data_IF_047336093364
#
_entry.id   IF_047336093364
#
_cell.length_a   1.000
_cell.length_b   1.000
_cell.length_c   1.000
_cell.angle_alpha   90.00
_cell.angle_beta   90.00
_cell.angle_gamma   90.00
#
_symmetry.space_group_name_H-M   'P 1'
#
loop_
_entity.id
_entity.type
_entity.pdbx_description
1 polymer ?
#
# COMPACT_ATOMS: atom_id res chain seq x y z
N UNK A 1 -4.50 9.91 -12.04
CA UNK A 1 -3.22 9.56 -12.65
C UNK A 1 -2.20 8.25 -12.23
N UNK A 2 -2.53 7.23 -12.70
CA UNK A 2 -1.63 6.02 -12.58
C UNK A 2 -0.28 5.76 -12.36
N UNK A 3 0.07 5.10 -11.62
CA UNK A 3 1.71 5.17 -11.42
C UNK A 3 2.35 5.54 -12.58
N UNK A 4 1.87 4.74 -13.52
CA UNK A 4 1.81 4.72 -15.15
C UNK A 4 2.56 6.33 -15.76
N UNK A 5 1.06 6.75 -15.43
CA UNK A 5 1.24 8.25 -15.92
C UNK A 5 1.50 9.35 -15.43
N UNK A 6 1.93 9.32 -14.21
CA UNK A 6 2.93 9.87 -13.29
C UNK A 6 4.79 10.07 -13.88
N UNK A 7 4.92 9.34 -14.43
CA UNK A 7 6.71 8.75 -14.60
C UNK A 7 6.79 8.68 -15.77
N UNK A 8 6.32 9.13 -16.99
CA UNK A 8 7.42 9.31 -18.17
C UNK A 8 8.05 10.49 -18.42
N UNK A 9 8.32 11.19 -17.69
CA UNK A 9 9.46 12.62 -18.07
C UNK A 9 10.69 12.34 -16.66
N UNK A 10 11.03 11.32 -16.76
CA UNK A 10 11.97 10.65 -15.90
C UNK A 10 12.42 8.98 -15.78
N UNK A 11 12.14 7.72 -16.56
CA UNK A 11 12.14 7.04 -16.50
C UNK A 11 12.99 7.02 -17.72
N UNK A 12 14.21 6.41 -17.80
CA UNK A 12 15.48 6.07 -18.90
C UNK A 12 15.54 4.65 -18.87
N UNK A 13 16.00 4.24 -20.08
CA UNK A 13 16.49 3.17 -19.77
C UNK A 13 17.53 2.73 -19.20
N UNK A 14 18.13 3.49 -19.35
CA UNK A 14 19.26 3.33 -18.02
C UNK A 14 19.42 2.51 -16.50
N UNK A 15 17.61 2.35 -16.18
CA UNK A 15 17.65 2.12 -14.69
C UNK A 15 17.15 0.59 -14.69
N UNK A 16 16.78 -0.19 -15.96
CA UNK A 16 15.81 -1.41 -16.02
C UNK A 16 16.83 -2.77 -15.71
N UNK A 17 18.64 -2.20 -15.75
CA UNK A 17 19.63 -3.08 -15.48
C UNK A 17 19.48 -2.88 -13.22
N UNK A 18 18.93 -2.16 -12.82
CA UNK A 18 18.62 -2.30 -11.40
C UNK A 18 17.49 -3.44 -11.15
N UNK A 19 16.57 -3.12 -12.01
CA UNK A 19 15.31 -4.22 -12.11
C UNK A 19 15.98 -5.47 -11.80
N UNK A 20 16.48 -5.68 -12.96
CA UNK A 20 16.36 -6.99 -13.31
C UNK A 20 17.55 -7.73 -12.33
N UNK A 21 18.64 -7.10 -11.25
CA UNK A 21 19.24 -7.59 -10.57
C UNK A 21 18.68 -7.93 -9.40
N UNK A 22 17.11 -7.20 -9.06
CA UNK A 22 16.29 -7.22 -8.02
C UNK A 22 15.28 -8.34 -8.09
N UNK A 23 14.66 -8.75 -9.03
CA UNK A 23 13.96 -9.86 -8.96
C UNK A 23 14.52 -11.36 -8.71
N UNK A 24 14.01 -11.27 -7.43
CA UNK A 24 13.96 -12.74 -6.67
C UNK A 24 12.81 -13.69 -7.63
N UNK A 25 13.19 -14.79 -8.01
CA UNK A 25 12.26 -15.81 -8.95
C UNK A 25 10.96 -15.12 -9.49
N UNK A 26 11.08 -15.55 -10.88
CA UNK A 26 9.79 -14.95 -12.31
C UNK A 26 8.92 -16.38 -11.65
N UNK A 27 7.42 -16.04 -11.33
CA UNK A 27 6.45 -16.39 -10.66
C UNK A 27 5.68 -16.98 -11.89
N UNK A 28 5.86 -17.94 -12.70
CA UNK A 28 4.89 -18.88 -13.54
C UNK A 28 3.10 -18.24 -13.45
N UNK A 29 2.61 -17.88 -14.90
CA UNK A 29 1.48 -17.75 -14.94
C UNK A 29 0.34 -18.80 -14.21
N UNK A 30 0.60 -19.89 -14.35
CA UNK A 30 0.16 -21.06 -13.87
C UNK A 30 0.26 -21.18 -12.37
N UNK A 31 1.44 -21.08 -11.51
CA UNK A 31 1.88 -20.83 -10.77
C UNK A 31 0.95 -19.39 -9.32
N UNK A 32 0.54 -19.08 -10.51
CA UNK A 32 -0.12 -17.57 -9.70
C UNK A 32 -1.15 -18.01 -9.80
N UNK A 33 -1.76 -18.45 -10.77
CA UNK A 33 -2.98 -18.74 -11.24
C UNK A 33 -3.89 -19.41 -9.86
N UNK A 34 -2.99 -20.58 -9.66
CA UNK A 34 -2.81 -21.31 -8.83
C UNK A 34 -3.42 -21.35 -7.39
N UNK A 35 -2.39 -20.33 -6.81
CA UNK A 35 -1.91 -19.81 -5.49
C UNK A 35 -3.02 -18.51 -5.49
N UNK A 36 -3.55 -17.54 -6.58
CA UNK A 36 -4.57 -16.85 -6.04
C UNK A 36 -6.32 -18.00 -5.80
N UNK A 37 -6.18 -18.91 -6.36
CA UNK A 37 -7.24 -19.59 -6.67
C UNK A 37 -7.79 -20.55 -5.19
N UNK A 38 -6.51 -21.18 -4.26
CA UNK A 38 -6.36 -22.02 -3.28
C UNK A 38 -6.14 -20.97 -2.29
N UNK A 39 -5.40 -19.04 -2.30
CA UNK A 39 -4.85 -18.33 -1.63
C UNK A 39 -6.38 -18.35 -0.23
N UNK A 40 -5.68 -17.53 0.57
CA UNK A 40 -6.59 -16.91 1.71
C UNK A 40 -5.83 -15.20 1.40
N UNK A 41 -6.96 -14.49 1.55
CA UNK A 41 -6.44 -13.17 1.61
C UNK A 41 -6.98 -12.58 2.63
N UNK A 42 -5.83 -11.76 3.68
CA UNK A 42 -5.72 -10.85 4.76
C UNK A 42 -6.44 -9.73 4.10
N UNK A 43 -7.38 -8.88 4.59
CA UNK A 43 -7.60 -7.71 4.09
C UNK A 43 -7.89 -6.84 5.55
N UNK A 44 -7.26 -5.66 5.23
CA UNK A 44 -7.34 -4.51 6.63
C UNK A 44 -8.97 -3.90 5.94
N UNK A 45 -10.02 -4.63 6.28
CA UNK A 45 -11.15 -4.01 6.27
C UNK A 45 -11.92 -3.26 6.37
N UNK A 46 -11.10 -2.81 7.51
CA UNK A 46 -12.15 -1.90 8.81
C UNK A 46 -11.25 -0.66 9.17
N UNK A 47 -9.42 -1.00 8.49
CA UNK A 47 -8.19 0.22 8.98
C UNK A 47 -8.06 -0.34 10.67
N UNK A 48 -6.78 -0.10 10.09
CA UNK A 48 -6.12 0.51 11.32
C UNK A 48 -6.94 1.59 12.79
N UNK A 49 -7.56 0.87 13.19
CA UNK A 49 -8.61 1.91 14.41
C UNK A 49 -7.76 3.47 14.43
N UNK A 50 -8.41 4.59 14.47
CA UNK A 50 -8.07 5.96 14.77
C UNK A 50 -8.65 6.67 15.86
N UNK A 51 -7.57 7.37 16.91
CA UNK A 51 -7.92 7.88 17.98
C UNK A 51 -8.54 8.98 17.62
N UNK A 52 -8.18 9.73 16.65
CA UNK A 52 -9.07 10.76 16.05
C UNK A 52 -10.66 10.73 16.16
N UNK A 53 -11.18 9.47 16.30
CA UNK A 53 -12.23 9.09 15.96
C UNK A 53 -13.02 8.96 17.26
N UNK A 54 -12.10 8.32 18.40
CA UNK A 54 -12.42 7.81 19.56
C UNK A 54 -13.10 8.57 20.34
N UNK A 55 -14.38 7.94 20.87
CA UNK A 55 -15.31 8.80 22.11
C UNK A 55 -14.31 9.02 23.19
N UNK A 56 -14.60 9.92 24.20
CA UNK A 56 -13.69 10.24 25.17
C UNK A 56 -13.29 9.15 26.44
N UNK A 57 -14.66 8.33 26.15
CA UNK A 57 -14.73 7.50 27.35
C UNK A 57 -13.91 5.94 26.61
N UNK A 58 -13.87 6.42 25.22
CA UNK A 58 -12.65 4.90 24.58
C UNK A 58 -11.71 4.47 24.29
N UNK A 59 -10.61 5.88 24.15
CA UNK A 59 -9.64 6.39 24.09
C UNK A 59 -8.69 5.58 24.44
N UNK A 60 -8.68 4.95 25.71
CA UNK A 60 -7.33 3.97 26.08
C UNK A 60 -7.75 2.66 25.44
N UNK A 61 -8.86 2.10 24.79
CA UNK A 61 -9.54 1.01 24.11
C UNK A 61 -8.80 1.20 22.48
N UNK A 62 -9.36 1.95 22.01
CA UNK A 62 -8.65 2.51 20.82
C UNK A 62 -7.71 2.68 20.77
N UNK A 63 -6.33 3.19 21.32
CA UNK A 63 -5.41 2.90 21.82
C UNK A 63 -4.86 1.72 21.42
N UNK A 64 -5.20 0.95 22.40
CA UNK A 64 -4.86 -0.44 22.47
C UNK A 64 -5.24 -1.45 21.47
N UNK A 65 -6.04 -1.66 21.07
CA UNK A 65 -6.28 -2.13 19.58
C UNK A 65 -5.70 -1.21 18.17
N UNK A 66 -5.59 0.03 17.87
CA UNK A 66 -4.44 0.83 17.15
C UNK A 66 -3.51 0.19 17.53
N UNK A 67 -2.47 -0.34 18.18
CA UNK A 67 -1.09 -0.44 18.64
C UNK A 67 -1.18 -2.23 18.66
N UNK A 68 -2.21 -3.05 18.72
CA UNK A 68 -2.10 -4.20 18.21
C UNK A 68 -2.28 -4.34 16.77
N UNK A 69 -3.16 -3.58 15.86
CA UNK A 69 -3.42 -3.73 14.52
C UNK A 69 -2.10 -3.19 13.73
N UNK A 70 -1.12 -1.81 14.37
CA UNK A 70 0.09 -1.53 13.62
C UNK A 70 1.21 -2.85 14.23
N UNK A 71 1.18 -3.50 15.24
CA UNK A 71 2.06 -4.83 15.80
C UNK A 71 1.56 -5.88 14.60
N UNK A 72 0.67 -6.14 14.11
CA UNK A 72 0.04 -6.96 13.32
C UNK A 72 0.49 -7.00 11.88
N UNK A 73 0.72 -6.07 11.37
CA UNK A 73 1.39 -5.79 9.93
C UNK A 73 2.88 -6.53 9.67
N UNK A 74 3.75 -6.06 10.19
CA UNK A 74 5.09 -7.07 9.70
C UNK A 74 4.99 -8.82 10.02
N UNK A 75 4.11 -9.01 10.70
CA UNK A 75 3.77 -10.42 10.88
C UNK A 75 2.41 -10.70 9.69
N UNK A 76 1.64 -10.01 9.07
CA UNK A 76 1.30 -10.86 8.17
C UNK A 76 2.25 -10.31 7.01
N UNK A 77 2.66 -9.15 6.82
CA UNK A 77 3.85 -9.14 5.48
C UNK A 77 4.63 -10.25 5.16
N UNK A 78 5.50 -11.08 6.73
CA UNK A 78 6.11 -11.77 6.54
C UNK A 78 5.54 -13.36 5.86
N UNK A 79 4.29 -13.06 6.17
CA UNK A 79 3.45 -14.75 6.10
C UNK A 79 2.87 -14.54 4.95
N UNK A 80 2.74 -13.30 3.77
CA UNK A 80 2.07 -13.29 2.37
C UNK A 80 3.06 -13.36 1.62
N UNK A 81 2.56 -14.08 0.80
CA UNK A 81 2.75 -14.24 -1.05
C UNK A 81 3.25 -13.26 -1.98
N UNK A 82 2.05 -12.07 -1.69
CA UNK A 82 1.63 -11.40 -2.58
C UNK A 82 1.07 -10.23 -1.18
N UNK A 83 1.80 -8.71 -1.85
CA UNK A 83 1.21 -7.65 -1.76
C UNK A 83 0.28 -7.09 -2.22
N UNK A 84 -1.55 -6.57 -1.84
CA UNK A 84 -1.84 -6.25 -2.96
C UNK A 84 -2.57 -4.82 -2.14
N UNK A 85 -2.46 -3.98 -3.26
CA UNK A 85 -3.14 -2.41 -3.01
C UNK A 85 -4.26 -2.06 -3.80
N UNK A 86 -5.76 -2.62 -3.19
CA UNK A 86 -6.81 -2.35 -3.86
C UNK A 86 -7.17 -0.90 -3.86
N UNK A 87 -7.35 -0.45 -4.90
CA UNK A 87 -7.73 0.78 -5.13
C UNK A 87 -8.79 1.50 -5.97
N UNK A 88 -9.44 1.11 -6.66
CA UNK A 88 -10.61 1.04 -6.76
C UNK A 88 -11.14 3.05 -6.59
N UNK A 89 -11.72 3.54 -7.96
CA UNK A 89 -11.75 5.08 -7.63
C UNK A 89 -13.67 4.69 -7.13
N UNK A 90 -13.79 5.45 -5.95
CA UNK A 90 -14.75 5.53 -5.52
C UNK A 90 -15.15 6.58 -4.95
N UNK A 91 -16.73 7.18 -5.02
CA UNK A 91 -16.77 8.55 -4.29
C UNK A 91 -16.84 8.23 -3.15
N UNK A 92 -16.71 9.34 -2.08
CA UNK A 92 -16.49 9.15 -0.42
C UNK A 92 -18.11 9.89 -0.30
N UNK A 93 -19.07 9.08 0.32
CA UNK A 93 -20.62 9.39 0.74
C UNK A 93 -20.44 10.67 1.27
N UNK A 94 -20.14 11.16 2.14
CA UNK A 94 -20.37 12.41 3.00
C UNK A 94 -19.91 13.54 1.91
N UNK A 95 -18.86 13.06 1.45
CA UNK A 95 -17.54 14.46 0.96
C UNK A 95 -17.88 14.73 0.15
N UNK A 96 -18.32 13.54 -1.14
CA UNK A 96 -18.22 13.75 -2.50
C UNK A 96 -16.60 14.04 -3.29
N UNK A 97 -15.52 13.95 -2.43
CA UNK A 97 -14.30 14.00 -3.20
C UNK A 97 -13.96 12.19 -3.68
N UNK A 98 -13.08 12.38 -4.71
CA UNK A 98 -12.88 10.91 -5.62
C UNK A 98 -11.96 10.11 -4.33
N UNK A 99 -11.94 8.81 -3.89
CA UNK A 99 -11.09 8.10 -3.27
C UNK A 99 -10.34 7.34 -4.56
N UNK A 100 -9.30 7.44 -4.34
CA UNK A 100 -8.90 6.81 -5.36
C UNK A 100 -6.82 6.01 -5.44
N UNK A 101 -6.18 5.91 -6.11
CA UNK A 101 -4.80 5.04 -5.80
C UNK A 101 -4.12 6.66 -5.38
N UNK A 102 -4.23 8.12 -5.85
CA UNK A 102 -3.47 9.13 -4.76
C UNK A 102 -3.95 9.66 -3.79
N UNK A 103 -5.36 9.30 -3.07
CA UNK A 103 -5.81 9.55 -2.20
C UNK A 103 -5.57 8.34 -1.51
N UNK A 104 -5.56 7.12 -1.81
CA UNK A 104 -4.18 5.90 -0.75
C UNK A 104 -3.27 6.71 -0.72
N UNK A 105 -2.09 6.81 -1.49
CA UNK A 105 -0.95 7.18 -1.11
C UNK A 105 -0.51 8.71 -0.63
N UNK A 106 -2.01 9.37 0.45
CA UNK A 106 -1.98 10.38 1.32
C UNK A 106 -2.16 9.56 2.44
N UNK A 107 -2.54 8.75 2.57
CA UNK A 107 -3.06 7.84 4.00
C UNK A 107 -1.62 7.79 4.99
N UNK A 108 -1.52 7.90 6.07
CA UNK A 108 -0.08 7.00 6.67
C UNK A 108 0.12 6.14 6.94
N UNK A 109 -1.09 5.04 7.43
CA UNK A 109 -1.08 3.97 7.69
C UNK A 109 -1.31 3.17 6.47
N UNK A 110 -1.24 3.28 5.33
CA UNK A 110 -1.26 3.05 4.07
C UNK A 110 0.14 2.43 3.67
N UNK A 111 1.22 3.91 4.00
CA UNK A 111 2.49 4.35 3.30
C UNK A 111 3.22 3.58 4.66
N UNK A 112 2.57 3.49 5.35
CA UNK A 112 3.83 2.31 6.55
C UNK A 112 3.50 1.08 6.40
N UNK A 113 2.46 0.63 5.75
CA UNK A 113 2.12 -0.09 5.27
C UNK A 113 2.85 -0.78 3.69
N UNK A 114 3.12 -0.12 3.26
CA UNK A 114 4.11 -0.31 2.16
C UNK A 114 5.77 -0.15 2.08
N UNK A 115 6.27 0.84 3.37
CA UNK A 115 7.45 0.89 3.74
C UNK A 115 7.56 -0.28 4.55
N UNK A 116 6.91 -0.74 5.35
CA UNK A 116 7.27 -1.90 6.11
C UNK A 116 7.38 -3.25 5.20
N UNK A 117 6.90 -3.39 4.09
CA UNK A 117 7.15 -4.31 2.88
C UNK A 117 8.47 -3.74 1.91
N UNK A 118 8.90 -2.91 1.41
CA UNK A 118 10.04 -2.60 0.99
C UNK A 118 11.09 -3.05 2.13
N UNK A 119 10.95 -2.54 3.40
CA UNK A 119 11.79 -2.51 4.34
C UNK A 119 11.91 -4.04 4.64
N UNK A 120 11.18 -5.08 4.84
CA UNK A 120 11.67 -6.49 4.81
C UNK A 120 12.26 -7.05 4.34
N UNK A 121 12.73 -8.26 4.84
CA UNK A 121 13.26 -9.30 4.45
C UNK A 121 13.20 -9.68 3.24
N UNK A 122 12.25 -9.91 3.15
CA UNK A 122 11.51 -10.56 1.82
C UNK A 122 10.14 -9.17 1.38
N UNK A 123 10.74 -8.44 0.93
CA UNK A 123 10.21 -7.60 -0.18
C UNK A 123 9.20 -8.34 -1.09
N UNK A 124 8.02 -8.02 -0.88
CA UNK A 124 6.86 -8.68 -1.97
C UNK A 124 6.85 -7.53 -3.16
N UNK A 125 6.25 -7.52 -4.53
CA UNK A 125 5.93 -6.68 -5.47
C UNK A 125 4.49 -5.81 -5.40
N UNK A 126 4.27 -4.77 -5.09
CA UNK A 126 2.66 -4.83 -4.69
C UNK A 126 2.13 -4.69 -6.29
N UNK A 127 1.14 -5.77 -5.78
CA UNK A 127 -0.40 -5.41 -7.10
C UNK A 127 -0.92 -4.54 -6.73
N UNK A 128 -1.22 -3.50 -8.20
CA UNK A 128 -1.97 -2.48 -7.84
C UNK A 128 -3.32 -2.87 -8.44
N UNK A 129 -4.38 -2.86 -8.27
CA UNK A 129 -5.62 -3.23 -8.79
C UNK A 129 -6.29 -1.56 -8.39
N UNK A 130 -6.94 -1.32 -9.90
CA UNK A 130 -7.47 0.32 -10.06
C UNK A 130 -8.77 -0.13 -10.68
N UNK A 131 -9.30 0.70 -11.24
CA UNK A 131 -10.48 1.31 -11.92
C UNK A 131 -10.48 0.69 -13.58
N UNK A 132 -9.22 0.46 -14.03
CA UNK A 132 -8.85 0.11 -15.54
C UNK A 132 -8.90 -1.68 -14.93
N UNK A 133 -8.92 -2.21 -14.94
CA UNK A 133 -9.03 -3.85 -15.20
C UNK A 133 -7.45 -4.25 -15.47
N UNK A 134 -6.02 -3.36 -15.38
CA UNK A 134 -5.38 -3.76 -15.52
C UNK A 134 -4.38 -3.97 -14.01
N UNK A 135 -3.85 -4.66 -14.17
CA UNK A 135 -2.75 -5.08 -12.85
C UNK A 135 -1.68 -3.97 -13.20
N UNK A 136 -1.15 -3.15 -12.09
CA UNK A 136 0.11 -2.24 -12.18
C UNK A 136 0.67 -2.69 -11.03
N UNK A 137 2.10 -3.13 -11.69
CA UNK A 137 3.34 -3.43 -10.72
C UNK A 137 3.98 -2.22 -10.37
N UNK A 138 5.35 -2.13 -9.06
CA UNK A 138 6.25 -0.95 -9.02
C UNK A 138 7.30 -2.83 -7.95
N UNK A 139 8.63 -1.82 -8.94
CA UNK A 139 9.69 -3.04 -7.92
C UNK A 139 10.28 -1.79 -6.62
N UNK A 140 11.18 -2.49 -5.58
CA UNK A 140 11.99 -1.62 -4.45
C UNK A 140 12.54 -0.67 -5.59
N UNK A 141 13.18 -0.86 -6.32
CA UNK A 141 14.03 0.58 -6.86
C UNK A 141 12.93 1.84 -7.29
N UNK A 142 11.59 1.23 -8.15
CA UNK A 142 11.05 2.32 -8.54
C UNK A 142 10.52 2.70 -7.26
N UNK A 143 10.25 2.21 -6.42
CA UNK A 143 9.78 3.29 -4.93
C UNK A 143 10.27 4.11 -4.24
N UNK A 144 11.84 3.24 -4.27
CA UNK A 144 12.98 4.17 -3.22
C UNK A 144 13.36 5.49 -4.19
N UNK A 145 13.25 5.05 -5.48
CA UNK A 145 13.71 6.54 -6.52
C UNK A 145 12.68 7.42 -6.57
N UNK A 146 11.51 6.87 -6.24
CA UNK A 146 10.27 7.76 -6.01
C UNK A 146 10.20 8.25 -4.57
N UNK A 147 10.31 7.69 -3.81
CA UNK A 147 10.55 8.61 -2.28
C UNK A 147 11.91 9.22 -1.87
N UNK A 148 12.81 8.94 -2.57
CA UNK A 148 14.16 10.02 -2.30
C UNK A 148 13.92 10.90 -2.87
N UNK A 149 14.43 11.97 -1.27
CA UNK A 149 14.36 12.97 -1.08
C UNK A 149 12.96 14.09 -0.82
N UNK A 150 12.06 13.56 -0.68
CA UNK A 150 10.38 13.84 -0.71
C UNK A 150 10.35 13.43 0.83
N UNK A 151 10.25 14.01 1.60
CA UNK A 151 9.87 13.48 2.71
C UNK A 151 7.99 13.87 3.39
N UNK A 152 7.75 14.45 2.19
CA UNK A 152 6.06 14.86 2.13
C UNK A 152 5.53 13.21 1.83
N UNK A 153 6.28 12.14 1.63
CA UNK A 153 5.78 10.95 1.15
C UNK A 153 6.45 10.31 2.06
N UNK A 154 6.85 10.03 3.60
CA UNK A 154 7.20 9.43 4.41
C UNK A 154 5.67 9.02 5.58
N UNK A 155 5.50 7.94 5.86
CA UNK A 155 4.73 7.74 6.74
C UNK A 155 4.19 8.66 7.76
N UNK A 156 5.11 8.99 8.40
CA UNK A 156 5.01 9.87 9.21
C UNK A 156 4.31 10.94 8.94
N UNK A 157 4.64 11.47 7.15
CA UNK A 157 3.48 12.78 6.94
C UNK A 157 2.83 12.75 6.34
N UNK A 158 2.16 11.13 6.84
CA UNK A 158 0.62 10.79 5.96
C UNK A 158 -0.99 11.15 7.05
N UNK A 159 -1.93 11.44 6.66
CA UNK A 159 -3.04 11.47 7.23
C UNK A 159 -3.00 10.15 7.76
N UNK A 160 -3.32 10.31 9.25
CA UNK A 160 -3.44 8.78 10.05
C UNK A 160 -5.00 9.30 10.53
N UNK A 161 -6.13 8.84 8.88
CA UNK A 161 -7.74 8.99 9.53
C UNK A 161 -7.81 8.47 8.30
N UNK A 162 -8.94 7.28 8.42
CA UNK A 162 -9.77 6.95 7.10
C UNK A 162 -10.26 7.70 6.08
N UNK A 163 -11.15 8.93 6.74
CA UNK A 163 -11.71 9.82 6.13
C UNK A 163 -11.59 11.64 6.33
N UNK A 164 -11.26 12.23 5.69
CA UNK A 164 -11.48 13.64 6.21
C UNK A 164 -12.05 14.19 6.69
N UNK A 165 -12.03 14.38 8.19
CA UNK A 165 -13.05 15.18 9.02
C UNK A 165 -13.97 16.51 8.43
N UNK A 166 -14.72 16.53 8.27
CA UNK A 166 -15.57 17.96 7.83
C UNK A 166 -15.67 18.75 9.35
#
# INVERSE_FOLDING_TARGET
QTFAQGHSSSWTPRFAHLEDAAQHDKISDESFRRDIELGLVWIDFLSVPQLTCAAPDDVDQVARDQRLAVRSIPHYLERSSFFWVLVPTAEHEHLHYSCCFSSWRKRGWCRLEEWANFLSLRSLMPLVVSDESRLVTYSMVSFILDNVGKPERAPCMGAFTCCKHA
#
